data_IF_071633570675
#
_entry.id   IF_071633570675
#
_cell.length_a   1.000
_cell.length_b   1.000
_cell.length_c   1.000
_cell.angle_alpha   90.00
_cell.angle_beta   90.00
_cell.angle_gamma   90.00
#
_symmetry.space_group_name_H-M   'P 1'
#
loop_
_entity.id
_entity.type
_entity.pdbx_description
1 polymer ?
#
# COMPACT_ATOMS: atom_id res chain seq x y z
N UNK A 1 13.63 -7.70 11.29
CA UNK A 1 14.97 -7.72 10.05
C UNK A 1 14.23 -6.74 9.28
N UNK A 2 13.58 -7.06 8.70
CA UNK A 2 12.93 -6.18 7.12
C UNK A 2 12.02 -5.06 7.62
N UNK A 3 11.01 -5.30 9.41
CA UNK A 3 10.48 -3.96 9.60
C UNK A 3 11.36 -2.96 10.35
N UNK A 4 12.89 -3.37 10.40
CA UNK A 4 13.81 -2.32 11.04
C UNK A 4 14.39 -1.71 9.78
N UNK A 5 14.70 -2.48 8.62
CA UNK A 5 14.98 -1.65 7.39
C UNK A 5 13.57 -0.22 6.86
N UNK A 6 12.12 -1.09 7.05
CA UNK A 6 11.24 -0.75 6.22
C UNK A 6 11.35 0.90 7.63
N UNK A 7 11.48 0.36 8.31
CA UNK A 7 11.62 1.55 9.46
C UNK A 7 12.47 2.79 9.26
N UNK A 8 13.67 2.43 9.13
CA UNK A 8 15.02 3.25 8.88
C UNK A 8 14.53 3.88 7.38
N UNK A 9 14.18 3.30 6.04
CA UNK A 9 14.06 4.00 4.79
C UNK A 9 12.84 4.86 4.32
N UNK A 10 11.93 4.46 5.56
CA UNK A 10 10.05 5.46 5.31
C UNK A 10 10.33 6.24 6.91
N UNK A 11 10.83 6.21 7.84
CA UNK A 11 10.43 7.01 8.05
C UNK A 11 10.61 8.47 8.29
N UNK A 12 11.52 8.88 7.47
CA UNK A 12 12.10 10.18 6.52
C UNK A 12 10.86 10.58 5.86
N UNK A 13 10.58 9.39 4.95
CA UNK A 13 9.35 10.03 4.14
C UNK A 13 7.99 10.08 4.76
N UNK A 14 7.42 9.11 5.41
CA UNK A 14 6.34 9.21 6.44
C UNK A 14 6.00 10.28 6.93
N UNK A 15 7.36 10.90 7.77
CA UNK A 15 7.17 12.38 8.22
C UNK A 15 6.91 13.86 7.59
N UNK A 16 7.87 14.00 6.30
CA UNK A 16 8.00 14.57 5.32
C UNK A 16 7.27 14.60 4.08
N UNK A 17 6.86 13.37 3.82
CA UNK A 17 6.09 13.20 2.57
C UNK A 17 4.66 13.83 2.22
N UNK A 18 4.21 13.31 1.15
CA UNK A 18 2.82 14.10 0.89
C UNK A 18 1.87 13.19 0.26
N UNK A 19 1.21 13.49 -0.58
CA UNK A 19 0.13 12.43 -1.60
C UNK A 19 0.81 12.68 -2.99
N UNK A 20 0.25 11.65 -3.55
CA UNK A 20 1.08 11.00 -4.65
C UNK A 20 -0.04 10.30 -5.69
N UNK A 21 0.04 11.24 -7.09
CA UNK A 21 -0.69 11.10 -8.01
C UNK A 21 -2.28 10.69 -8.07
N UNK A 22 -2.48 9.63 -7.81
CA UNK A 22 -3.96 9.30 -7.40
C UNK A 22 -4.35 9.47 -6.20
N UNK A 23 -3.48 9.72 -5.39
CA UNK A 23 -3.43 10.10 -4.08
C UNK A 23 -4.56 11.64 -3.35
N UNK A 24 -4.08 12.55 -4.85
CA UNK A 24 -4.56 13.75 -4.98
C UNK A 24 -5.61 13.55 -5.65
N UNK A 25 -6.88 12.96 -6.25
CA UNK A 25 -7.88 12.55 -6.87
C UNK A 25 -9.04 12.08 -5.93
N UNK A 26 -8.22 11.01 -4.79
CA UNK A 26 -9.19 10.64 -3.71
C UNK A 26 -9.36 11.61 -2.61
N UNK A 27 -8.35 12.33 -2.04
CA UNK A 27 -8.04 13.86 -1.87
C UNK A 27 -9.56 14.61 -2.07
N UNK A 28 -9.17 15.30 -3.73
CA UNK A 28 -10.60 15.91 -4.26
C UNK A 28 -11.76 15.47 -4.01
N UNK A 29 -11.92 13.90 -3.66
CA UNK A 29 -12.97 13.53 -3.74
C UNK A 29 -13.63 13.31 -2.43
N UNK A 30 -12.64 13.44 -1.32
CA UNK A 30 -13.05 13.52 0.23
C UNK A 30 -13.28 15.14 0.19
N UNK A 31 -12.43 15.95 0.16
CA UNK A 31 -12.75 17.56 0.43
C UNK A 31 -13.89 18.09 -0.57
N UNK A 32 -14.13 17.78 -1.37
CA UNK A 32 -14.95 18.27 -2.31
C UNK A 32 -16.35 17.33 -2.92
N UNK A 33 -17.17 16.88 -1.81
CA UNK A 33 -18.33 16.18 -1.58
C UNK A 33 -19.17 16.10 -3.24
N UNK A 34 -19.44 15.56 -3.85
CA UNK A 34 -20.39 15.61 -4.71
C UNK A 34 -21.85 15.36 -4.33
N UNK A 35 -22.60 15.59 -4.72
CA UNK A 35 -24.38 15.99 -4.61
C UNK A 35 -24.42 14.40 -4.07
N UNK A 36 -23.92 13.29 -4.67
CA UNK A 36 -24.40 11.97 -4.14
C UNK A 36 -23.68 11.48 -2.64
N UNK A 37 -22.96 12.16 -2.39
CA UNK A 37 -22.09 11.99 -1.25
C UNK A 37 -20.51 11.55 -1.91
N UNK A 38 -19.58 10.71 -0.77
CA UNK A 38 -18.13 10.41 -1.24
C UNK A 38 -18.29 9.24 -1.85
N UNK A 39 -19.27 8.26 -1.25
CA UNK A 39 -19.27 6.95 -2.01
C UNK A 39 -19.74 6.91 -3.41
N UNK A 40 -20.78 7.61 -3.54
CA UNK A 40 -21.41 7.89 -5.44
C UNK A 40 -19.98 8.72 -5.93
N UNK A 41 -19.19 9.64 -5.28
CA UNK A 41 -17.75 10.20 -6.31
C UNK A 41 -16.71 9.37 -6.67
N UNK A 42 -16.71 8.39 -5.49
CA UNK A 42 -15.72 7.02 -6.06
C UNK A 42 -16.23 6.32 -6.55
N UNK A 43 -17.16 6.16 -6.76
CA UNK A 43 -18.48 4.98 -7.76
C UNK A 43 -17.94 5.58 -9.13
N UNK A 44 -18.40 6.60 -9.82
CA UNK A 44 -17.99 7.53 -10.76
C UNK A 44 -16.67 7.90 -11.22
N UNK A 45 -15.82 7.29 -10.30
CA UNK A 45 -14.19 7.41 -10.72
C UNK A 45 -13.75 6.11 -10.87
N UNK A 46 -13.80 5.39 -9.80
CA UNK A 46 -13.12 3.85 -10.03
C UNK A 46 -14.66 2.70 -9.97
N UNK A 47 -15.84 2.93 -10.25
CA UNK A 47 -16.70 2.16 -10.63
C UNK A 47 -16.34 0.93 -11.60
N UNK A 48 -15.07 0.88 -12.60
CA UNK A 48 -14.85 -0.32 -12.93
C UNK A 48 -14.51 -1.52 -12.42
N UNK A 49 -14.07 -1.30 -10.90
CA UNK A 49 -13.51 -1.79 -9.88
C UNK A 49 -14.02 -1.67 -8.38
N UNK A 50 -15.39 -2.22 -8.20
CA UNK A 50 -16.27 -2.19 -7.41
C UNK A 50 -15.17 -1.99 -5.72
N UNK A 51 -14.49 -3.00 -5.82
CA UNK A 51 -13.65 -3.64 -4.38
C UNK A 51 -12.62 -2.51 -4.10
N UNK A 52 -11.97 -1.59 -5.37
CA UNK A 52 -11.52 -0.34 -4.77
C UNK A 52 -11.96 0.64 -5.21
N UNK A 53 -13.29 0.70 -5.05
CA UNK A 53 -14.46 1.83 -4.43
C UNK A 53 -14.44 1.86 -2.64
N UNK A 54 -14.88 0.49 -2.55
CA UNK A 54 -14.91 -0.16 -0.63
C UNK A 54 -13.65 0.14 -0.13
N UNK A 55 -12.57 -0.60 -0.81
CA UNK A 55 -11.45 -0.07 -0.37
C UNK A 55 -11.04 1.60 -0.01
N UNK A 56 -11.15 2.31 -0.68
CA UNK A 56 -10.91 3.77 -0.47
C UNK A 56 -11.91 4.03 0.30
N UNK A 57 -13.43 4.22 -0.23
CA UNK A 57 -14.38 4.55 1.05
C UNK A 57 -13.35 4.13 3.04
N UNK A 58 -13.54 2.58 2.79
CA UNK A 58 -13.13 2.11 4.20
C UNK A 58 -11.59 3.40 4.59
N UNK A 59 -10.96 3.22 3.63
CA UNK A 59 -9.43 3.78 4.18
C UNK A 59 -9.72 5.69 4.85
N UNK A 60 -10.41 6.12 3.58
CA UNK A 60 -11.15 7.33 4.24
C UNK A 60 -11.90 7.36 6.02
N UNK A 61 -12.72 6.42 6.07
CA UNK A 61 -12.64 6.28 7.33
C UNK A 61 -12.10 6.24 8.58
N UNK A 62 -11.34 4.91 7.96
CA UNK A 62 -9.94 4.87 9.14
C UNK A 62 -9.20 5.39 9.05
N UNK A 63 -8.47 6.19 8.29
CA UNK A 63 -7.17 6.74 8.78
C UNK A 63 -7.28 8.39 8.30
N UNK A 64 -8.65 8.77 7.65
CA UNK A 64 -9.09 10.17 6.78
C UNK A 64 -8.20 10.39 6.06
N UNK A 65 -7.88 11.47 6.00
CA UNK A 65 -6.95 12.01 4.64
C UNK A 65 -5.69 12.65 4.85
N UNK A 66 -5.07 12.18 5.76
CA UNK A 66 -3.29 12.25 6.44
C UNK A 66 -3.08 11.31 5.85
N UNK A 67 -1.86 12.45 5.14
CA UNK A 67 -0.67 11.91 4.20
C UNK A 67 0.16 10.99 5.16
N UNK A 68 0.24 11.30 6.33
CA UNK A 68 1.27 10.20 6.75
C UNK A 68 0.87 9.19 7.64
N UNK A 69 -0.97 8.78 7.94
CA UNK A 69 -1.35 7.63 8.28
C UNK A 69 -1.33 6.99 6.91
N UNK A 70 -1.22 7.65 5.60
CA UNK A 70 -1.96 6.48 4.63
C UNK A 70 -0.35 6.51 4.03
N UNK A 71 0.88 7.17 3.68
CA UNK A 71 2.30 6.40 3.96
C UNK A 71 2.65 5.31 4.95
N UNK A 72 2.49 6.04 5.89
CA UNK A 72 2.60 4.35 7.13
C UNK A 72 1.91 3.09 6.75
N UNK A 73 0.62 3.42 6.37
CA UNK A 73 -0.03 2.00 5.70
C UNK A 73 0.66 1.54 4.15
N UNK A 74 1.23 2.05 3.95
CA UNK A 74 1.95 1.49 2.67
C UNK A 74 2.97 1.33 3.30
N UNK A 75 4.02 1.78 4.03
CA UNK A 75 5.07 1.18 4.32
C UNK A 75 4.62 -0.06 5.22
N UNK A 76 3.79 -0.12 6.18
CA UNK A 76 2.97 -1.55 6.82
C UNK A 76 3.14 -2.71 5.68
N UNK A 77 2.19 -2.38 4.02
CA UNK A 77 2.20 -2.76 3.26
C UNK A 77 3.32 -3.48 2.71
N UNK A 78 4.25 -2.68 2.42
CA UNK A 78 5.86 -3.02 1.89
C UNK A 78 6.18 -4.58 2.60
N UNK A 79 6.15 -3.84 4.35
CA UNK A 79 6.52 -5.16 4.91
C UNK A 79 6.12 -5.92 5.07
N UNK A 80 4.73 -6.22 4.75
CA UNK A 80 3.91 -7.55 4.63
C UNK A 80 4.44 -8.41 2.90
N UNK A 81 4.45 -7.72 2.76
CA UNK A 81 4.59 -8.29 1.13
C UNK A 81 6.21 -8.65 0.90
N UNK A 82 6.66 -7.98 1.65
CA UNK A 82 8.21 -8.66 1.56
C UNK A 82 8.38 -9.87 2.53
N UNK A 83 7.49 -9.79 3.69
CA UNK A 83 7.10 -11.01 4.86
C UNK A 83 6.67 -12.00 3.99
N UNK A 84 5.95 -11.92 3.05
CA UNK A 84 4.71 -12.98 2.78
C UNK A 84 5.81 -13.58 1.34
N UNK A 85 6.67 -12.68 0.58
CA UNK A 85 8.21 -13.41 -0.41
C UNK A 85 8.80 -13.97 0.43
N UNK A 86 9.04 -13.54 1.49
CA UNK A 86 9.91 -14.13 2.55
C UNK A 86 9.56 -15.76 2.79
N UNK A 87 8.17 -15.37 3.36
CA UNK A 87 7.62 -17.06 3.75
C UNK A 87 7.33 -18.27 2.34
N UNK A 88 7.30 -17.63 1.12
CA UNK A 88 7.18 -18.08 0.08
C UNK A 88 8.62 -18.69 -0.48
N UNK A 89 9.56 -18.00 -0.23
CA UNK A 89 10.59 -18.65 -0.54
C UNK A 89 11.42 -19.47 0.05
N UNK A 90 11.21 -19.61 1.52
CA UNK A 90 11.20 -20.56 2.57
C UNK A 90 10.35 -21.85 2.14
N UNK A 91 8.93 -22.12 1.85
CA UNK A 91 8.35 -22.84 1.05
C UNK A 91 8.98 -23.52 0.26
N UNK A 92 9.67 -22.73 -0.93
CA UNK A 92 10.10 -23.30 -2.07
C UNK A 92 11.46 -23.97 -1.71
N UNK A 93 11.98 -23.94 -0.47
CA UNK A 93 13.33 -24.43 0.29
C UNK A 93 14.29 -23.73 0.10
N UNK A 94 14.15 -23.08 -0.57
CA UNK A 94 15.60 -21.66 0.08
C UNK A 94 15.78 -21.46 1.24
N UNK A 95 17.13 -21.51 1.11
CA UNK A 95 17.76 -21.39 2.64
C UNK A 95 17.77 -19.94 3.26
N UNK A 96 17.67 -20.00 4.58
CA UNK A 96 16.78 -18.82 4.84
C UNK A 96 18.03 -17.17 5.19
N UNK A 97 19.28 -17.20 4.63
CA UNK A 97 19.72 -16.16 4.27
C UNK A 97 19.65 -15.67 2.90
N UNK A 98 19.84 -16.25 1.93
CA UNK A 98 19.38 -16.19 0.40
C UNK A 98 17.99 -15.40 0.19
N UNK A 99 16.66 -16.22 0.80
CA UNK A 99 15.54 -15.58 0.97
C UNK A 99 15.47 -14.32 2.08
N UNK A 100 16.33 -14.03 2.89
CA UNK A 100 16.04 -12.74 3.32
C UNK A 100 17.15 -11.88 2.66
N UNK A 101 17.84 -12.35 2.45
CA UNK A 101 18.31 -11.29 1.53
C UNK A 101 17.51 -10.97 0.08
N UNK A 102 16.82 -11.80 -1.00
CA UNK A 102 15.74 -11.32 -1.80
C UNK A 102 14.74 -10.36 -1.21
N UNK A 103 14.48 -10.85 -0.31
CA UNK A 103 13.30 -10.49 0.58
C UNK A 103 13.66 -8.75 1.22
N UNK A 104 14.32 -8.81 1.71
CA UNK A 104 15.25 -7.12 2.11
C UNK A 104 15.38 -6.74 0.38
N UNK A 105 15.77 -7.22 0.01
CA UNK A 105 16.15 -6.54 -2.12
C UNK A 105 14.93 -5.82 -2.34
N UNK A 106 13.85 -6.49 -2.74
CA UNK A 106 12.73 -6.36 -2.86
C UNK A 106 12.11 -4.93 -2.03
N UNK A 107 12.76 -4.77 -0.79
CA UNK A 107 12.47 -3.52 -0.05
C UNK A 107 12.91 -2.49 -0.06
N UNK A 108 14.46 -3.15 -0.38
CA UNK A 108 15.30 -2.00 -0.52
C UNK A 108 15.58 -0.79 -1.79
N UNK A 109 15.37 -1.66 -3.48
CA UNK A 109 15.38 -1.65 -4.47
C UNK A 109 13.45 -1.41 -4.99
N UNK A 110 13.63 0.12 -4.63
CA UNK A 110 12.12 0.83 -5.41
C UNK A 110 12.10 1.00 -6.64
N UNK A 111 13.18 1.15 -7.53
CA UNK A 111 13.42 1.45 -8.84
C UNK A 111 13.25 -0.14 -9.79
N UNK A 112 12.63 -1.12 -9.62
CA UNK A 112 12.12 -2.12 -10.60
C UNK A 112 10.45 -1.81 -9.79
N UNK A 113 9.97 -1.06 -9.25
CA UNK A 113 8.35 -1.11 -8.69
C UNK A 113 7.57 0.46 -8.38
N UNK A 114 7.11 0.56 -9.82
CA UNK A 114 6.70 2.71 -9.99
C UNK A 114 5.43 2.36 -8.82
N UNK A 115 5.16 2.04 -7.85
CA UNK A 115 4.34 1.76 -7.10
C UNK A 115 4.78 1.86 -5.37
N UNK A 116 6.14 2.26 -5.41
CA UNK A 116 6.80 2.59 -4.10
C UNK A 116 6.56 3.39 -3.48
N UNK A 117 5.67 3.24 -2.08
CA UNK A 117 4.89 4.48 -1.08
C UNK A 117 3.95 4.72 -1.52
N UNK A 118 3.49 4.49 -2.61
CA UNK A 118 2.24 5.09 -3.55
C UNK A 118 0.81 4.49 -2.99
N UNK A 119 0.18 4.72 -2.86
CA UNK A 119 -1.80 4.44 -2.16
C UNK A 119 -2.18 3.22 -2.72
N UNK A 120 -1.28 3.48 -4.09
CA UNK A 120 -2.14 2.02 -4.85
C UNK A 120 -1.44 0.72 -4.32
N UNK A 121 -0.18 0.68 -3.01
CA UNK A 121 0.63 -0.51 -3.11
C UNK A 121 -0.25 -1.10 -2.39
N UNK A 122 -1.16 -0.62 -1.40
CA UNK A 122 -1.84 -1.26 -0.09
C UNK A 122 -2.89 -2.06 -1.09
N UNK A 123 -3.80 -1.54 -1.59
CA UNK A 123 -4.45 -2.38 -2.52
C UNK A 123 -3.96 -3.53 -3.39
N UNK A 124 -3.02 -3.19 -3.89
CA UNK A 124 -2.27 -4.61 -4.97
C UNK A 124 -1.89 -5.36 -3.81
N UNK A 125 -0.90 -5.19 -2.77
CA UNK A 125 -0.99 -5.98 -1.30
C UNK A 125 -1.74 -6.63 -0.64
N UNK A 126 -3.10 -6.33 -0.25
CA UNK A 126 -4.68 -7.17 -0.34
C UNK A 126 -5.09 -7.83 -1.25
N UNK A 127 -4.90 -7.60 -2.35
CA UNK A 127 -5.56 -8.23 -4.10
C UNK A 127 -4.80 -9.65 -3.72
N UNK A 128 -3.05 -9.71 -3.52
CA UNK A 128 -2.38 -11.00 -3.43
C UNK A 128 -2.48 -11.56 -2.53
N UNK A 129 -2.97 -10.88 -0.93
CA UNK A 129 -3.09 -11.56 -0.21
C UNK A 129 -4.42 -12.41 0.25
N UNK A 130 -5.66 -11.52 -0.53
CA UNK A 130 -6.97 -12.31 -0.74
C UNK A 130 -6.67 -13.43 -1.52
N UNK A 131 -5.78 -13.46 -2.92
CA UNK A 131 -5.51 -14.32 -3.78
C UNK A 131 -5.16 -15.28 -3.24
N UNK A 132 -4.18 -15.72 -2.34
CA UNK A 132 -3.46 -16.49 -1.65
C UNK A 132 -4.24 -17.14 -0.13
N UNK A 133 -5.39 -16.56 -0.03
CA UNK A 133 -6.30 -17.25 0.94
C UNK A 133 -7.40 -17.99 0.20
N UNK A 134 -7.83 -18.11 -1.72
CA UNK A 134 -8.65 -18.51 -1.80
C UNK A 134 -9.71 -18.02 -2.44
#
# INVERSE_FOLDING_TARGET
MLSVLALLMCAGHIRHGGFYYDDWATLALARFSHAGGGLHGLWLYYGQRPAQVLYYAALDQLLGIDAAARLALAAAMAVLQATVLYALLRRLGMRARDALACSALSLTFPFSDSVWLWGVLSLASVAIAASLLG
#
